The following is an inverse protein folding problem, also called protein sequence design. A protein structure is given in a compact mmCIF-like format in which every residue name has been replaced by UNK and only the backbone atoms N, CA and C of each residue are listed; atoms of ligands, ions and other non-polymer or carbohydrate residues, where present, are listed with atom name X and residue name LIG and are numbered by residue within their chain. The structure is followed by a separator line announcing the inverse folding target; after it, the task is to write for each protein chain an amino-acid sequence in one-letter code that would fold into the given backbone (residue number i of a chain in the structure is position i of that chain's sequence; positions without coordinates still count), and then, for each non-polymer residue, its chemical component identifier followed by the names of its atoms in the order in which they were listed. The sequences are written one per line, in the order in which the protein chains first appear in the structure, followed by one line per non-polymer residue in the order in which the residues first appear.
data_IF_331269634223
#
_entry.id   IF_331269634223
#
_cell.length_a   1.000
_cell.length_b   1.000
_cell.length_c   1.000
_cell.angle_alpha   90.00
_cell.angle_beta   90.00
_cell.angle_gamma   90.00
#
_symmetry.space_group_name_H-M   'P 1'
#
loop_
_entity.id
_entity.type
_entity.pdbx_description
1 polymer ?
#
# COMPACT_ATOMS: atom_id res chain seq x y z
N UNK A 1 -15.69 -9.77 -28.34
CA UNK A 1 -16.08 -9.59 -27.36
C UNK A 1 -14.99 -9.53 -26.04
N UNK A 2 -14.09 -8.44 -25.55
CA UNK A 2 -13.24 -8.18 -24.90
C UNK A 2 -14.06 -7.83 -23.36
N UNK A 3 -14.69 -8.51 -22.55
CA UNK A 3 -14.41 -7.75 -21.64
C UNK A 3 -13.91 -8.31 -20.10
N UNK A 4 -12.98 -7.73 -19.57
CA UNK A 4 -12.37 -8.52 -18.60
C UNK A 4 -13.15 -8.24 -17.29
N UNK A 5 -12.95 -9.43 -16.41
CA UNK A 5 -13.42 -9.31 -15.48
C UNK A 5 -13.05 -8.58 -14.43
N UNK A 6 -14.02 -7.66 -13.44
CA UNK A 6 -14.06 -7.05 -12.01
C UNK A 6 -12.99 -6.06 -12.04
N UNK A 7 -13.47 -5.11 -12.66
CA UNK A 7 -13.56 -3.65 -12.03
C UNK A 7 -14.79 -3.10 -10.70
N UNK A 8 -14.21 -3.56 -9.52
CA UNK A 8 -15.23 -2.87 -8.24
C UNK A 8 -15.33 -3.14 -7.66
N UNK A 9 -15.33 -4.28 -6.81
CA UNK A 9 -15.92 -4.43 -5.50
C UNK A 9 -14.68 -4.88 -4.39
N UNK A 10 -14.56 -4.14 -3.92
CA UNK A 10 -13.11 -4.09 -2.72
C UNK A 10 -14.40 -4.47 -1.60
N UNK A 11 -14.13 -6.01 -1.47
CA UNK A 11 -14.17 -6.66 -0.19
C UNK A 11 -14.47 -5.47 0.65
N UNK A 12 -15.57 -5.57 1.78
CA UNK A 12 -16.10 -3.70 2.28
C UNK A 12 -15.18 -3.37 3.38
N UNK A 13 -13.66 -3.54 3.40
CA UNK A 13 -12.57 -3.92 4.50
C UNK A 13 -11.17 -2.93 3.39
N UNK A 14 -11.01 -3.37 2.29
CA UNK A 14 -10.20 -2.28 1.37
C UNK A 14 -10.45 -1.31 0.74
N UNK A 15 -9.40 -0.53 1.25
CA UNK A 15 -8.95 1.11 0.83
C UNK A 15 -8.34 1.26 -0.04
N UNK A 16 -7.99 2.50 -0.68
CA UNK A 16 -6.97 2.82 -2.03
C UNK A 16 -5.52 3.13 -0.89
N UNK A 17 -4.74 3.66 -1.72
CA UNK A 17 -3.13 3.91 -1.10
C UNK A 17 -3.29 5.33 0.02
N UNK A 18 -4.56 6.10 -0.05
CA UNK A 18 -4.10 7.69 0.69
C UNK A 18 -4.18 7.43 1.86
N UNK A 19 -4.75 6.09 2.51
CA UNK A 19 -5.29 5.77 3.85
C UNK A 19 -3.91 5.38 4.55
N UNK A 20 -2.80 5.25 3.66
CA UNK A 20 -1.33 5.15 4.28
C UNK A 20 -0.45 6.87 4.98
N UNK A 21 -1.46 7.62 4.19
CA UNK A 21 -1.23 8.86 5.10
C UNK A 21 -0.90 9.36 6.09
N UNK A 22 -1.35 9.30 7.01
CA UNK A 22 -1.48 9.32 8.39
C UNK A 22 -0.75 8.01 9.11
N UNK A 23 -0.99 6.88 8.94
CA UNK A 23 -0.25 5.78 9.22
C UNK A 23 1.50 5.99 9.37
N UNK A 24 1.83 6.43 7.99
CA UNK A 24 3.52 6.61 7.40
C UNK A 24 4.05 7.87 7.49
N UNK A 25 2.77 9.00 8.21
CA UNK A 25 3.61 10.54 8.46
C UNK A 25 4.57 10.48 9.93
N UNK A 26 4.18 9.10 10.67
CA UNK A 26 5.59 9.19 11.44
C UNK A 26 7.04 8.70 11.36
N UNK A 27 7.07 7.92 9.95
CA UNK A 27 8.06 7.77 9.60
C UNK A 27 8.97 7.87 8.46
N UNK A 28 7.85 8.85 7.43
CA UNK A 28 8.17 9.06 6.11
C UNK A 28 8.44 10.66 6.00
N UNK A 29 9.46 11.74 6.22
CA UNK A 29 9.38 13.33 5.76
C UNK A 29 8.20 13.70 4.93
N UNK A 30 8.22 12.72 3.91
CA UNK A 30 7.27 13.75 2.61
C UNK A 30 6.21 12.60 2.35
N UNK A 31 5.17 13.15 2.16
CA UNK A 31 4.16 12.50 1.55
C UNK A 31 3.70 11.30 0.81
N UNK A 32 3.92 10.06 1.18
CA UNK A 32 4.57 9.05 0.89
C UNK A 32 3.52 8.35 -0.10
N UNK A 33 2.01 9.04 -0.37
CA UNK A 33 1.06 8.33 -1.25
C UNK A 33 1.24 9.01 -2.14
N UNK A 34 2.29 10.09 -2.46
CA UNK A 34 2.84 10.19 -3.56
C UNK A 34 4.32 9.54 -4.69
N UNK A 35 4.62 9.05 -3.71
CA UNK A 35 5.85 8.45 -3.94
C UNK A 35 5.60 7.30 -5.08
N UNK A 36 6.69 7.29 -5.89
CA UNK A 36 6.67 5.55 -6.71
C UNK A 36 7.03 4.66 -5.98
N UNK A 37 6.66 3.65 -6.01
CA UNK A 37 6.80 2.41 -5.52
C UNK A 37 6.69 1.29 -6.78
N UNK A 38 8.05 0.66 -6.84
CA UNK A 38 8.29 -0.47 -8.02
C UNK A 38 7.87 -1.67 -6.90
N UNK A 39 7.04 -2.26 -7.06
CA UNK A 39 6.97 -3.63 -6.93
C UNK A 39 7.82 -4.79 -7.31
N UNK A 40 8.42 -5.28 -5.99
CA UNK A 40 9.53 -6.60 -6.11
C UNK A 40 9.23 -7.46 -6.96
N UNK A 41 7.91 -8.01 -6.93
CA UNK A 41 7.09 -9.37 -7.45
C UNK A 41 6.71 -9.46 -9.17
N UNK A 42 5.69 -8.52 -9.52
CA UNK A 42 5.75 -8.20 -10.51
C UNK A 42 6.26 -7.31 -11.81
N UNK A 43 7.03 -6.00 -10.68
CA UNK A 43 7.48 -5.21 -11.53
C UNK A 43 6.68 -4.04 -11.46
N UNK A 44 5.29 -4.00 -11.28
CA UNK A 44 4.77 -2.66 -11.38
C UNK A 44 5.27 -1.34 -11.03
N UNK A 45 4.92 -0.62 -11.59
CA UNK A 45 5.79 0.72 -11.08
C UNK A 45 4.40 1.75 -10.88
N UNK A 46 3.90 2.40 -9.99
CA UNK A 46 2.80 3.13 -9.58
C UNK A 46 2.82 4.01 -8.79
N UNK A 47 2.08 5.07 -8.27
CA UNK A 47 1.98 5.92 -7.21
C UNK A 47 1.36 5.08 -5.62
N UNK A 48 2.28 5.36 -4.87
CA UNK A 48 1.49 4.70 -3.71
C UNK A 48 -0.10 4.61 -3.05
N UNK A 49 -0.47 5.93 -3.43
CA UNK A 49 -1.85 5.95 -3.49
C UNK A 49 -2.88 5.25 -4.32
N UNK A 50 -1.82 4.35 -5.16
CA UNK A 50 -3.01 3.23 -5.89
C UNK A 50 -3.23 2.28 -5.57
N UNK A 51 -2.22 1.49 -4.31
CA UNK A 51 -2.07 0.55 -3.97
C UNK A 51 -3.72 0.10 -3.35
N UNK A 52 -3.64 -1.42 -2.73
CA UNK A 52 -4.89 -1.56 -1.93
C UNK A 52 -5.02 -1.79 -0.69
N UNK A 53 -5.52 -1.46 0.13
CA UNK A 53 -4.93 -1.19 1.50
C UNK A 53 -5.95 -1.99 2.50
N UNK A 54 -5.42 -2.69 3.49
CA UNK A 54 -6.04 -3.16 4.30
C UNK A 54 -6.03 -2.72 5.55
N UNK A 55 -7.28 -2.26 6.23
CA UNK A 55 -6.58 -1.56 7.59
C UNK A 55 -7.75 -2.37 8.64
N UNK A 56 -6.65 -2.74 9.88
CA UNK A 56 -7.28 -3.62 10.94
C UNK A 56 -6.95 -2.89 12.33
N UNK A 57 -7.42 -3.58 13.07
CA UNK A 57 -7.01 -3.01 14.80
C UNK A 57 -5.40 -3.22 15.11
N UNK A 58 -5.36 -3.92 14.43
CA UNK A 58 -3.97 -4.56 14.60
C UNK A 58 -2.55 -3.98 13.89
N UNK A 59 -3.13 -2.97 12.72
CA UNK A 59 -2.34 -2.66 11.74
C UNK A 59 -2.78 -3.00 10.07
N UNK A 60 -1.67 -2.02 9.39
CA UNK A 60 -2.37 -2.03 8.12
C UNK A 60 -1.61 -2.75 7.07
N UNK A 61 -2.10 -3.09 6.14
CA UNK A 61 -1.08 -4.51 4.83
C UNK A 61 -1.55 -3.24 3.60
N UNK A 62 -0.83 -2.80 2.98
CA UNK A 62 -1.14 -2.63 1.00
C UNK A 62 -0.52 -3.66 0.02
N UNK A 63 -1.68 -3.72 0.03
CA UNK A 63 -1.35 -4.74 -1.48
C UNK A 63 -0.68 -4.53 -2.65
N UNK A 64 -0.19 -5.07 -3.90
CA UNK A 64 -0.07 -4.51 -4.88
C UNK A 64 -1.49 -4.30 -5.94
N UNK A 65 -1.98 -3.71 -6.61
CA UNK A 65 -3.45 -3.94 -7.45
C UNK A 65 -3.06 -4.72 -8.62
N UNK A 66 -1.91 -4.45 -9.01
CA UNK A 66 -1.96 -5.65 -10.29
C UNK A 66 -1.49 -7.05 -10.12
N UNK A 67 -0.67 -7.57 -8.84
CA UNK A 67 -0.42 -8.76 -8.57
C UNK A 67 -0.87 -9.17 -7.37
N UNK A 68 -1.88 -8.12 -6.25
CA UNK A 68 -1.69 -8.71 -5.18
C UNK A 68 -1.30 -8.80 -3.75
N UNK A 69 0.53 -8.76 -4.17
CA UNK A 69 1.46 -9.25 -3.18
C UNK A 69 1.77 -7.88 -2.35
N UNK A 70 2.16 -8.18 -0.91
CA UNK A 70 2.16 -7.65 -0.16
C UNK A 70 3.35 -6.32 -0.61
N UNK A 71 2.90 -5.23 -0.61
CA UNK A 71 4.34 -4.35 -0.86
C UNK A 71 4.44 -4.15 0.57
N UNK A 72 3.79 -3.67 1.59
CA UNK A 72 3.98 -2.80 3.37
C UNK A 72 3.29 -3.23 3.98
N UNK A 73 3.64 -2.99 5.15
CA UNK A 73 2.60 -3.76 6.23
C UNK A 73 3.39 -2.89 7.62
N UNK A 74 2.10 -1.92 7.99
CA UNK A 74 2.34 -0.96 8.67
C UNK A 74 1.73 -1.33 10.23
N UNK A 75 2.61 -0.90 11.30
CA UNK A 75 1.77 -1.54 12.52
C UNK A 75 2.26 -0.54 13.63
N UNK A 76 1.38 0.34 13.86
CA UNK A 76 1.44 1.36 15.71
C UNK A 76 1.14 0.68 16.43
N UNK A 77 1.90 0.88 17.30
CA UNK A 77 2.03 1.05 18.80
C UNK A 77 1.95 1.85 19.61
N UNK A 78 2.31 2.27 20.90
CA UNK A 78 2.04 3.19 21.81
C UNK A 78 3.84 3.66 21.72
N UNK A 79 4.72 2.58 21.14
CA UNK A 79 6.12 3.07 21.32
C UNK A 79 7.19 4.12 20.38
N UNK A 80 5.35 3.48 19.35
CA UNK A 80 6.35 4.04 17.71
C UNK A 80 5.67 2.77 16.79
N UNK A 81 6.03 3.60 15.60
CA UNK A 81 5.44 2.80 14.40
C UNK A 81 6.31 1.97 13.73
N UNK A 82 6.00 0.60 13.04
CA UNK A 82 7.09 -0.31 12.58
C UNK A 82 6.00 -0.36 10.76
N UNK A 83 7.73 -0.55 10.38
CA UNK A 83 7.23 -1.06 8.82
C UNK A 83 8.03 -1.49 8.14
N UNK A 84 7.52 -2.77 8.00
CA UNK A 84 7.89 -3.98 6.70
C UNK A 84 7.61 -3.36 5.52
N UNK A 85 8.50 -3.28 4.50
CA UNK A 85 8.59 -3.09 3.20
C UNK A 85 9.03 -4.23 2.39
N UNK A 86 8.81 -5.39 2.58
CA UNK A 86 9.79 -6.27 1.38
C UNK A 86 8.80 -6.75 0.47
N UNK A 87 8.18 -6.15 -0.03
CA UNK A 87 7.34 -6.14 -1.64
C UNK A 87 7.74 -5.76 -2.29
N UNK A 88 8.64 -4.10 -2.15
CA UNK A 88 9.06 -3.02 -2.81
C UNK A 88 10.09 -2.52 -2.97
N UNK A 89 10.44 -3.03 -4.17
CA UNK A 89 12.10 -3.18 -4.64
C UNK A 89 12.74 -1.83 -4.26
N UNK A 90 11.98 -0.42 -4.77
CA UNK A 90 12.60 0.67 -4.33
C UNK A 90 10.83 2.01 -4.17
N UNK A 91 11.49 2.72 -3.44
CA UNK A 91 10.22 3.89 -3.30
C UNK A 91 11.43 5.24 -3.33
N UNK A 92 10.65 6.33 -4.55
CA UNK A 92 11.08 7.25 -4.94
C UNK A 92 9.82 8.16 -4.76
N UNK A 93 10.32 9.55 -3.83
CA UNK A 93 9.76 10.70 -3.29
C UNK A 93 9.93 11.55 -4.88
#
# INVERSE_FOLDING_TARGET
MTESPDGGALDGNALDGNALAGPLAAVYAFDVTRALARCAHCGDVSVVACAVVFVTAMGTVARCRECGEVLLVVVGTPTGTSVAARGVAWVRA
#
